data_IF_661163662302
#
_entry.id   IF_661163662302
#
_cell.length_a   1.000
_cell.length_b   1.000
_cell.length_c   1.000
_cell.angle_alpha   90.00
_cell.angle_beta   90.00
_cell.angle_gamma   90.00
#
_symmetry.space_group_name_H-M   'P 1'
#
loop_
_entity.id
_entity.type
_entity.pdbx_description
1 polymer ?
#
# COMPACT_ATOMS: atom_id res chain seq x y z
N UNK A 1 4.22 -9.62 -15.83
CA UNK A 1 3.33 -10.42 -16.75
C UNK A 1 2.33 -11.76 -16.01
N UNK A 2 3.04 -12.45 -14.95
CA UNK A 2 2.76 -13.40 -14.48
C UNK A 2 1.38 -13.60 -13.28
N UNK A 3 1.57 -12.01 -12.65
CA UNK A 3 0.54 -11.50 -12.02
C UNK A 3 -1.15 -11.51 -12.72
N UNK A 4 -0.78 -10.71 -14.08
CA UNK A 4 -2.13 -10.45 -14.60
C UNK A 4 -2.90 -11.66 -14.81
N UNK A 5 -2.45 -12.61 -15.02
CA UNK A 5 -3.20 -13.87 -15.62
C UNK A 5 -3.41 -14.94 -14.63
N UNK A 6 -3.48 -14.21 -13.25
CA UNK A 6 -4.20 -15.16 -12.05
C UNK A 6 -5.47 -15.27 -11.63
N UNK A 7 -5.99 -14.35 -12.28
CA UNK A 7 -7.83 -14.38 -11.98
C UNK A 7 -8.32 -13.98 -11.06
N UNK A 8 -7.48 -13.67 -9.70
CA UNK A 8 -8.34 -13.21 -8.89
C UNK A 8 -7.11 -13.05 -7.41
N UNK A 9 -7.11 -12.10 -7.05
CA UNK A 9 -5.99 -11.14 -5.64
C UNK A 9 -5.58 -12.41 -5.35
N UNK A 10 -5.76 -13.51 -4.30
CA UNK A 10 -4.87 -14.20 -3.64
C UNK A 10 -3.61 -14.97 -4.81
N UNK A 11 -4.07 -15.21 -6.10
CA UNK A 11 -3.20 -15.53 -7.08
C UNK A 11 -2.04 -14.70 -7.01
N UNK A 12 -2.62 -13.56 -7.91
CA UNK A 12 -1.67 -12.37 -7.81
C UNK A 12 -0.86 -11.96 -6.71
N UNK A 13 -1.49 -12.14 -5.02
CA UNK A 13 -0.33 -11.70 -4.13
C UNK A 13 0.51 -13.03 -3.73
N UNK A 14 0.14 -14.27 -4.11
CA UNK A 14 1.20 -15.37 -4.04
C UNK A 14 2.41 -15.42 -4.97
N UNK A 15 1.80 -14.96 -6.53
CA UNK A 15 3.40 -14.93 -7.46
C UNK A 15 3.88 -13.17 -6.89
N UNK A 16 3.19 -12.24 -6.34
CA UNK A 16 4.26 -10.99 -6.20
C UNK A 16 5.25 -11.52 -5.25
N UNK A 17 4.71 -11.89 -4.13
CA UNK A 17 5.52 -12.76 -2.85
C UNK A 17 6.51 -13.50 -3.27
N UNK A 18 6.98 -14.30 -4.12
CA UNK A 18 7.07 -14.95 -4.47
C UNK A 18 8.45 -14.10 -5.34
N UNK A 19 7.74 -13.54 -6.35
CA UNK A 19 8.65 -12.42 -7.27
C UNK A 19 9.71 -11.56 -5.85
N UNK A 20 8.97 -10.90 -4.99
CA UNK A 20 9.69 -10.02 -4.05
C UNK A 20 10.54 -10.99 -3.09
N UNK A 21 10.34 -12.27 -2.72
CA UNK A 21 11.32 -12.87 -2.51
C UNK A 21 12.55 -13.08 -2.73
N UNK A 22 12.70 -13.20 -4.33
CA UNK A 22 14.29 -13.34 -4.99
C UNK A 22 14.68 -11.78 -5.69
N UNK A 23 13.71 -10.87 -5.23
CA UNK A 23 13.97 -9.57 -5.78
C UNK A 23 14.74 -8.45 -4.77
N UNK A 24 14.10 -8.93 -3.40
CA UNK A 24 14.52 -8.40 -2.16
C UNK A 24 15.31 -9.09 -1.52
N UNK A 25 16.73 -9.02 -1.28
CA UNK A 25 17.00 -9.94 -0.26
C UNK A 25 16.80 -9.97 1.42
N UNK A 26 16.84 -11.19 1.73
CA UNK A 26 16.74 -11.36 2.98
C UNK A 26 15.81 -10.84 3.78
N UNK A 27 14.49 -10.79 2.78
CA UNK A 27 12.98 -10.65 3.26
C UNK A 27 11.49 -11.83 2.21
N UNK A 28 11.16 -12.38 3.23
CA UNK A 28 10.15 -13.31 2.62
C UNK A 28 8.84 -13.40 2.99
N UNK A 29 7.61 -13.15 2.40
CA UNK A 29 6.25 -12.84 2.40
C UNK A 29 5.38 -13.87 2.22
N UNK A 30 4.85 -14.01 3.57
CA UNK A 30 3.64 -15.22 3.54
C UNK A 30 2.40 -15.22 4.10
N UNK A 31 1.57 -15.30 2.43
CA UNK A 31 -0.01 -15.04 2.57
C UNK A 31 -0.50 -16.30 3.71
N UNK A 32 -0.62 -15.86 4.66
CA UNK A 32 -2.10 -16.73 5.54
C UNK A 32 -3.27 -16.52 5.75
N UNK A 33 -4.30 -17.53 5.97
CA UNK A 33 -5.85 -17.36 5.71
C UNK A 33 -6.37 -18.31 6.92
N UNK A 34 -7.45 -17.53 8.33
CA UNK A 34 -7.76 -18.09 9.11
C UNK A 34 -8.93 -17.41 9.39
N UNK A 35 -10.01 -18.36 9.10
CA UNK A 35 -11.49 -18.08 9.06
C UNK A 35 -11.80 -17.16 7.93
N UNK A 36 -12.18 -15.89 8.60
CA UNK A 36 -12.65 -14.73 7.53
C UNK A 36 -11.28 -13.11 7.48
N UNK A 37 -10.63 -13.78 8.32
CA UNK A 37 -8.97 -13.15 8.55
C UNK A 37 -7.88 -13.70 7.38
N UNK A 38 -7.20 -12.50 6.49
CA UNK A 38 -6.08 -12.97 5.82
C UNK A 38 -5.30 -12.48 6.40
N UNK A 39 -3.95 -12.89 6.29
CA UNK A 39 -2.28 -11.61 6.80
C UNK A 39 -1.21 -12.03 5.73
N UNK A 40 -0.79 -11.14 6.03
CA UNK A 40 0.98 -11.36 4.85
C UNK A 40 2.22 -11.14 6.40
N UNK A 41 2.43 -11.69 6.19
CA UNK A 41 3.36 -12.26 7.33
C UNK A 41 5.09 -12.08 6.62
N UNK A 42 5.58 -11.18 7.36
CA UNK A 42 6.98 -10.88 6.60
C UNK A 42 7.85 -10.80 7.61
N UNK A 43 8.95 -11.76 7.31
CA UNK A 43 9.83 -12.45 7.74
C UNK A 43 11.62 -12.14 7.19
N UNK A 44 12.22 -11.46 8.27
CA UNK A 44 13.85 -11.17 7.86
C UNK A 44 14.27 -12.74 7.67
N UNK A 45 15.38 -12.63 6.42
CA UNK A 45 15.87 -13.90 6.57
C UNK A 45 17.23 -14.07 6.93
N UNK A 46 18.14 -14.62 7.61
CA UNK A 46 19.78 -14.50 7.43
C UNK A 46 20.35 -14.16 6.44
N UNK A 47 21.15 -13.84 6.49
CA UNK A 47 22.39 -13.84 5.12
C UNK A 47 22.68 -15.19 5.46
N UNK A 48 23.67 -15.69 3.88
CA UNK A 48 24.83 -17.06 4.23
C UNK A 48 25.38 -16.77 5.40
N UNK A 49 25.08 -17.54 5.92
CA UNK A 49 26.30 -18.41 7.34
C UNK A 49 26.28 -17.60 8.82
N UNK A 50 25.21 -16.39 8.19
CA UNK A 50 24.28 -16.16 9.56
C UNK A 50 23.36 -16.83 10.43
N UNK A 51 23.24 -16.90 12.23
CA UNK A 51 22.71 -17.58 12.40
C UNK A 51 21.27 -17.29 12.73
N UNK A 52 21.16 -15.66 12.61
CA UNK A 52 19.47 -14.92 12.64
C UNK A 52 19.78 -13.74 11.67
N UNK A 53 18.67 -13.65 10.92
CA UNK A 53 18.86 -12.14 10.58
C UNK A 53 18.28 -10.88 11.49
N UNK A 54 19.40 -9.79 11.32
CA UNK A 54 18.89 -8.40 11.90
C UNK A 54 17.27 -8.16 11.98
N UNK A 55 16.64 -7.36 12.99
CA UNK A 55 15.59 -6.70 12.75
C UNK A 55 15.88 -5.78 11.55
N UNK A 56 14.63 -5.30 10.61
CA UNK A 56 15.07 -4.43 9.89
C UNK A 56 14.55 -3.25 10.47
N UNK A 57 14.60 -1.97 10.10
CA UNK A 57 13.93 -0.96 10.24
C UNK A 57 12.44 -0.94 10.02
N UNK A 58 12.12 -0.05 10.83
CA UNK A 58 10.33 -0.15 10.02
C UNK A 58 9.43 0.43 9.06
N UNK A 59 10.88 1.28 8.21
CA UNK A 59 10.84 1.59 7.03
C UNK A 59 10.92 1.33 5.86
N UNK A 60 11.74 -0.15 5.92
CA UNK A 60 12.11 -0.96 4.87
C UNK A 60 10.58 -2.04 5.45
N UNK A 61 9.77 -2.54 6.15
CA UNK A 61 8.57 -2.69 6.33
C UNK A 61 7.65 -1.94 5.45
N UNK A 62 7.37 -0.70 6.09
CA UNK A 62 6.57 0.12 5.37
C UNK A 62 6.71 0.23 4.22
N UNK A 63 7.51 0.10 3.39
CA UNK A 63 8.08 -0.10 1.88
C UNK A 63 7.94 -0.62 1.40
N UNK A 64 8.14 -1.65 1.75
CA UNK A 64 7.28 -3.27 1.63
C UNK A 64 5.95 -3.69 1.26
N UNK A 65 4.83 -3.15 2.66
CA UNK A 65 3.65 -2.88 2.37
C UNK A 65 2.93 -2.06 1.46
N UNK A 66 3.52 -0.59 1.43
CA UNK A 66 3.09 0.66 0.36
C UNK A 66 3.41 -0.18 -1.12
N UNK A 67 4.45 -1.49 -1.59
CA UNK A 67 4.37 -2.40 -2.79
C UNK A 67 3.08 -3.34 -2.94
N UNK A 68 3.28 -3.84 -1.81
CA UNK A 68 2.32 -4.96 -1.82
C UNK A 68 0.32 -4.35 -2.04
N UNK A 69 0.32 -3.36 -1.24
CA UNK A 69 -1.08 -2.56 -1.01
C UNK A 69 -1.15 -1.52 -2.44
N UNK A 70 -0.27 -1.38 -3.22
CA UNK A 70 -0.39 -0.83 -3.70
C UNK A 70 -0.44 -1.17 -5.43
N UNK A 71 -0.03 -2.41 -5.33
CA UNK A 71 0.24 -3.32 -6.76
C UNK A 71 -1.82 -3.85 -6.65
N UNK A 72 -1.78 -4.46 -4.81
CA UNK A 72 -2.83 -5.25 -4.99
C UNK A 72 -4.35 -4.18 -5.56
N UNK A 73 -4.16 -3.02 -4.95
CA UNK A 73 -5.16 -2.02 -5.22
C UNK A 73 -5.19 -1.51 -6.24
N UNK A 74 -4.19 -1.62 -7.06
CA UNK A 74 -4.37 -1.39 -8.78
C UNK A 74 -4.51 -3.01 -9.52
N UNK A 75 -4.24 -3.77 -9.37
CA UNK A 75 -4.70 -4.74 -10.25
C UNK A 75 -6.41 -4.77 -10.07
N UNK A 76 -6.72 -4.89 -8.57
CA UNK A 76 -8.10 -4.76 -8.42
C UNK A 76 -9.21 -3.52 -8.62
N UNK A 77 -8.51 -2.52 -8.65
CA UNK A 77 -9.08 -0.87 -8.84
C UNK A 77 -9.97 -0.78 -7.18
N UNK A 78 -9.50 -1.47 -6.58
CA UNK A 78 -10.45 -0.96 -5.00
C UNK A 78 -8.90 -1.12 -4.20
N UNK A 79 -9.13 0.06 -2.82
CA UNK A 79 -8.27 -0.59 -1.85
C UNK A 79 -8.22 -1.06 -1.23
N UNK A 80 -7.04 -1.96 -0.51
CA UNK A 80 -7.38 -3.46 0.04
C UNK A 80 -7.52 -2.58 1.54
N UNK A 81 -8.74 -3.16 2.08
CA UNK A 81 -9.22 -2.77 3.40
C UNK A 81 -7.94 -3.45 4.92
N UNK A 82 -7.69 -2.98 4.74
CA UNK A 82 -6.64 -2.89 5.77
C UNK A 82 -7.35 -3.26 6.89
N UNK A 83 -7.40 -3.82 8.19
CA UNK A 83 -7.70 -4.02 9.69
C UNK A 83 -6.82 -3.58 10.45
N UNK A 84 -5.48 -3.85 10.44
CA UNK A 84 -4.42 -3.81 11.40
C UNK A 84 -2.82 -4.19 10.58
N UNK A 85 -1.82 -3.16 11.01
CA UNK A 85 -0.58 -3.84 10.65
C UNK A 85 0.64 -3.49 11.35
N UNK A 86 0.91 -4.75 11.59
CA UNK A 86 2.01 -4.80 13.08
C UNK A 86 3.42 -4.62 12.52
N UNK A 87 4.18 -4.25 13.21
CA UNK A 87 5.55 -3.50 13.10
C UNK A 87 6.31 -3.95 13.94
N UNK A 88 7.64 -5.42 14.35
CA UNK A 88 8.52 -5.08 15.23
C UNK A 88 9.48 -4.06 15.12
N UNK A 89 9.80 -3.93 16.88
CA UNK A 89 10.51 -2.46 17.02
C UNK A 89 9.57 -1.38 17.48
N UNK A 90 10.41 -0.15 18.02
CA UNK A 90 9.38 1.29 18.60
C UNK A 90 8.86 2.02 17.26
N UNK A 91 7.69 2.61 18.13
CA UNK A 91 6.83 3.16 16.93
C UNK A 91 7.82 4.68 16.59
N UNK A 92 7.90 4.38 15.38
CA UNK A 92 8.97 5.82 14.56
C UNK A 92 8.20 7.34 14.50
N UNK A 93 8.83 8.03 14.43
CA UNK A 93 8.16 9.08 14.63
C UNK A 93 7.32 9.76 13.38
N UNK A 94 7.42 9.24 12.20
CA UNK A 94 6.14 9.19 10.92
C UNK A 94 5.41 8.84 10.91
N UNK A 95 5.09 7.78 12.37
CA UNK A 95 4.19 6.64 12.32
C UNK A 95 2.31 7.23 11.83
N UNK A 96 2.42 9.00 12.13
CA UNK A 96 1.10 9.36 11.90
C UNK A 96 1.06 9.05 10.24
N UNK A 97 2.18 10.13 9.41
CA UNK A 97 1.82 9.44 7.61
C UNK A 97 1.12 7.70 7.53
N UNK A 98 1.80 6.91 8.17
CA UNK A 98 1.20 5.34 7.82
C UNK A 98 0.07 4.99 8.39
N UNK A 99 -0.68 6.13 9.37
CA UNK A 99 -2.04 5.68 9.84
C UNK A 99 -2.79 6.22 8.77
N UNK A 100 -2.32 7.34 8.28
CA UNK A 100 -3.60 7.94 6.80
C UNK A 100 -2.85 6.87 5.74
N UNK A 101 -2.07 6.27 5.30
CA UNK A 101 -1.61 5.64 4.13
C UNK A 101 -2.36 4.00 4.19
N UNK A 102 -2.29 3.48 5.63
CA UNK A 102 -2.17 2.18 5.91
C UNK A 102 -3.84 2.34 6.41
N UNK A 103 -4.16 2.00 7.67
CA UNK A 103 -5.14 2.54 8.11
C UNK A 103 -4.65 2.60 9.57
N UNK A 104 -5.99 2.97 10.51
CA UNK A 104 -5.76 3.75 12.06
C UNK A 104 -5.11 2.84 12.51
N UNK A 105 -4.98 1.53 12.73
CA UNK A 105 -4.84 0.06 13.59
C UNK A 105 -3.22 -0.12 13.02
N UNK A 106 -2.06 0.31 14.05
CA UNK A 106 -0.75 -0.14 13.81
C UNK A 106 -0.48 -0.30 15.06
N UNK A 107 0.53 -1.42 14.91
CA UNK A 107 0.84 -2.06 16.17
C UNK A 107 2.48 -2.11 16.14
N UNK A 108 3.00 -1.84 17.23
CA UNK A 108 4.68 -1.29 17.22
C UNK A 108 4.85 -2.69 18.40
N UNK A 109 6.33 -2.63 18.71
CA UNK A 109 7.08 -4.01 18.83
C UNK A 109 6.43 -4.92 18.92
N UNK A 110 5.56 -5.80 18.07
CA UNK A 110 5.33 -6.97 17.33
C UNK A 110 6.63 -7.66 16.93
N UNK A 111 6.27 -9.36 17.32
CA UNK A 111 7.24 -10.26 17.07
C UNK A 111 7.95 -10.34 15.66
N UNK A 112 6.48 -9.45 14.98
CA UNK A 112 6.85 -9.94 13.23
C UNK A 112 6.14 -9.00 12.43
N UNK A 113 6.43 -8.17 11.59
CA UNK A 113 5.77 -7.45 10.38
C UNK A 113 4.65 -8.12 9.79
N UNK A 114 3.11 -8.19 10.00
CA UNK A 114 2.28 -8.22 9.32
C UNK A 114 0.90 -7.49 9.17
N UNK A 115 0.59 -7.99 8.08
CA UNK A 115 -0.68 -6.74 7.42
C UNK A 115 -1.80 -7.55 7.30
N UNK A 116 -2.73 -7.11 7.49
CA UNK A 116 -3.77 -8.31 8.08
C UNK A 116 -5.34 -7.33 7.42
N UNK A 117 -5.96 -8.25 6.59
CA UNK A 117 -7.40 -7.76 5.87
C UNK A 117 -8.28 -8.91 5.70
N UNK A 118 -9.55 -8.34 5.19
CA UNK A 118 -10.53 -9.54 5.37
C UNK A 118 -10.35 -10.35 4.39
N UNK A 119 -10.44 -12.22 4.63
CA UNK A 119 -10.33 -12.70 3.75
C UNK A 119 -10.87 -12.75 1.95
N UNK A 120 -12.75 -12.34 1.88
CA UNK A 120 -12.80 -12.06 1.10
C UNK A 120 -12.46 -11.06 -0.02
N UNK A 121 -11.38 -10.63 0.69
CA UNK A 121 -10.94 -9.82 -0.59
C UNK A 121 -9.75 -10.59 -1.39
N UNK A 122 -9.09 -12.02 -1.00
CA UNK A 122 -8.18 -12.81 -1.70
C UNK A 122 -9.03 -13.04 -3.01
N UNK A 123 -10.54 -13.52 -3.19
CA UNK A 123 -11.45 -13.48 -3.94
C UNK A 123 -11.79 -12.12 -5.15
N UNK A 124 -11.40 -11.27 -4.94
CA UNK A 124 -11.90 -10.19 -5.70
C UNK A 124 -10.87 -10.16 -7.39
N UNK A 125 -11.65 -10.07 -8.35
CA UNK A 125 -11.43 -10.35 -9.53
C UNK A 125 -10.38 -9.20 -10.30
N UNK A 126 -9.02 -9.66 -10.88
CA UNK A 126 -8.23 -8.63 -11.05
C UNK A 126 -9.21 -7.73 -12.68
N UNK A 127 -9.01 -6.96 -12.60
CA UNK A 127 -9.22 -5.43 -13.34
C UNK A 127 -7.99 -5.70 -14.62
N UNK A 128 -7.02 -5.40 -14.38
CA UNK A 128 -5.81 -5.18 -15.52
C UNK A 128 -5.33 -5.72 -16.38
N UNK A 129 -5.33 -5.47 -17.62
CA UNK A 129 -4.67 -6.29 -18.85
C UNK A 129 -3.18 -5.69 -18.76
N UNK A 130 -2.40 -6.28 -19.96
CA UNK A 130 -1.09 -6.03 -20.49
C UNK A 130 -0.98 -4.25 -20.66
N UNK A 131 -2.28 -3.54 -21.39
CA UNK A 131 -2.02 -2.41 -21.91
C UNK A 131 -1.62 -1.28 -20.00
N UNK A 132 -3.04 -1.56 -19.49
CA UNK A 132 -2.74 -1.15 -18.12
C UNK A 132 -1.25 -1.36 -17.78
N UNK A 133 -0.71 -2.25 -17.69
CA UNK A 133 0.68 -2.82 -16.71
C UNK A 133 1.37 -1.68 -17.42
N UNK A 134 1.53 -1.88 -18.93
CA UNK A 134 2.60 -1.01 -19.84
C UNK A 134 2.95 0.37 -19.24
N UNK A 135 1.48 1.10 -18.96
CA UNK A 135 1.32 2.20 -18.96
C UNK A 135 1.71 2.41 -17.34
N UNK A 136 1.35 1.66 -16.38
CA UNK A 136 1.41 1.78 -14.61
C UNK A 136 3.27 1.50 -14.45
N UNK A 137 4.00 0.94 -15.44
CA UNK A 137 5.46 1.05 -15.28
C UNK A 137 5.88 1.96 -15.67
N UNK A 138 5.47 2.35 -16.70
CA UNK A 138 6.69 4.07 -17.03
C UNK A 138 6.02 5.40 -16.05
N UNK A 139 4.99 5.24 -15.36
CA UNK A 139 4.66 5.41 -14.24
C UNK A 139 5.25 5.53 -12.62
N UNK A 140 6.31 4.29 -12.86
CA UNK A 140 6.78 3.95 -11.63
C UNK A 140 8.21 4.98 -11.36
N UNK A 141 8.30 5.36 -10.23
CA UNK A 141 7.80 4.80 -8.94
C UNK A 141 6.62 5.63 -8.18
N UNK A 142 6.26 6.47 -8.78
CA UNK A 142 5.07 7.65 -8.69
C UNK A 142 4.00 7.36 -8.00
N UNK A 143 4.00 5.89 -8.91
CA UNK A 143 2.15 5.75 -8.82
C UNK A 143 2.40 4.53 -7.58
N UNK A 144 3.26 4.30 -7.45
CA UNK A 144 3.55 3.07 -6.14
C UNK A 144 3.60 4.14 -4.68
N UNK A 145 3.79 5.19 -4.95
CA UNK A 145 3.54 6.52 -3.59
C UNK A 145 2.58 6.95 -4.37
N UNK A 146 1.89 7.11 -5.63
CA UNK A 146 0.38 7.10 -4.72
C UNK A 146 -0.87 6.41 -4.43
N UNK A 147 -0.54 5.73 -3.47
CA UNK A 147 -1.80 5.38 -3.14
C UNK A 147 -2.62 6.54 -2.36
N UNK A 148 -3.41 6.55 -3.12
CA UNK A 148 -4.22 7.74 -2.76
C UNK A 148 -4.87 7.92 -1.21
N UNK A 149 -4.63 9.05 -0.83
CA UNK A 149 -4.83 9.39 0.40
C UNK A 149 -6.34 8.69 0.57
N UNK A 150 -6.94 8.90 1.54
CA UNK A 150 -8.53 8.22 2.10
C UNK A 150 -9.41 8.92 0.70
N UNK A 151 -10.19 8.07 0.46
CA UNK A 151 -11.74 8.66 -0.25
C UNK A 151 -12.16 10.48 0.02
N UNK A 152 -11.83 10.53 1.30
CA UNK A 152 -12.45 11.57 1.70
C UNK A 152 -10.92 12.83 2.30
N UNK A 153 -9.62 12.30 2.03
CA UNK A 153 -8.39 13.27 2.41
C UNK A 153 -8.92 14.73 1.83
N UNK A 154 -8.06 15.83 2.13
CA UNK A 154 -7.81 16.91 1.59
C UNK A 154 -7.12 16.62 0.11
N UNK A 155 -6.24 16.28 -0.39
CA UNK A 155 -5.98 16.16 -1.52
C UNK A 155 -7.01 15.51 -2.41
N UNK A 156 -8.18 14.63 -2.08
CA UNK A 156 -8.40 13.76 -2.69
C UNK A 156 -9.76 14.61 -2.89
N UNK A 157 -9.65 15.64 -2.24
CA UNK A 157 -11.28 16.48 -2.29
C UNK A 157 -10.50 17.67 -3.43
N UNK A 158 -9.42 18.39 -3.25
CA UNK A 158 -9.22 18.76 -3.98
C UNK A 158 -8.48 18.54 -5.70
N UNK A 159 -8.71 16.93 -5.61
CA UNK A 159 -8.16 16.06 -6.85
C UNK A 159 -9.48 16.31 -7.47
N UNK A 160 -10.38 15.97 -7.00
CA UNK A 160 -11.92 15.75 -7.34
C UNK A 160 -12.74 17.62 -7.93
N UNK A 161 -12.19 18.44 -7.01
CA UNK A 161 -12.83 19.27 -7.53
C UNK A 161 -11.68 20.10 -9.02
N UNK A 162 -10.56 19.99 -8.79
CA UNK A 162 -9.84 20.25 -9.96
C UNK A 162 -10.23 19.18 -10.97
N UNK A 163 -10.73 18.60 -11.30
CA UNK A 163 -10.79 17.55 -12.27
C UNK A 163 -12.16 17.52 -12.80
N UNK A 164 -13.10 18.02 -12.16
CA UNK A 164 -14.51 18.82 -12.40
C UNK A 164 -14.54 20.08 -12.93
N UNK A 165 -13.49 20.79 -13.18
CA UNK A 165 -13.58 22.03 -13.11
C UNK A 165 -12.50 22.40 -14.36
N UNK A 166 -12.91 23.07 -15.92
CA UNK A 166 -11.65 23.54 -16.73
C UNK A 166 -10.63 23.77 -16.14
N UNK A 167 -9.50 23.40 -16.84
CA UNK A 167 -8.32 24.00 -16.58
C UNK A 167 -8.26 25.97 -16.42
N UNK A 168 -8.78 26.62 -17.64
CA UNK A 168 -9.10 28.26 -17.21
C UNK A 168 -10.00 28.43 -16.31
N UNK A 169 -10.48 27.24 -15.78
CA UNK A 169 -11.48 27.88 -14.40
C UNK A 169 -10.69 27.26 -13.23
N UNK A 170 -9.54 26.77 -12.61
CA UNK A 170 -9.02 26.68 -11.73
C UNK A 170 -8.83 27.92 -10.50
N UNK A 171 -9.39 27.45 -9.58
CA UNK A 171 -9.42 28.58 -8.19
C UNK A 171 -7.92 28.97 -8.34
N UNK A 172 -7.67 30.23 -7.97
CA UNK A 172 -6.30 30.53 -7.16
C UNK A 172 -6.43 28.93 -6.05
N UNK A 173 -5.02 29.72 -5.16
CA UNK A 173 -4.67 28.75 -3.95
C UNK A 173 -5.50 29.43 -2.92
N UNK A 174 -5.60 30.77 -2.53
CA UNK A 174 -6.32 31.27 -1.64
C UNK A 174 -7.95 31.23 -1.63
N UNK A 175 -8.40 31.14 -3.24
CA UNK A 175 -9.80 30.41 -3.28
C UNK A 175 -9.79 29.60 -3.04
N UNK A 176 -9.05 28.02 -3.31
CA UNK A 176 -9.00 27.06 -3.54
C UNK A 176 -9.14 26.56 -1.21
N UNK A 177 -8.36 27.26 -0.49
CA UNK A 177 -8.41 27.00 0.79
C UNK A 177 -9.25 27.54 1.05
N UNK A 178 -10.45 28.92 0.71
CA UNK A 178 -11.22 29.66 1.62
C UNK A 178 -12.93 28.09 0.98
N UNK A 179 -12.42 27.21 -0.20
CA UNK A 179 -13.65 26.55 -0.43
C UNK A 179 -13.69 25.20 -0.07
N UNK A 180 -12.41 24.86 0.78
CA UNK A 180 -11.85 23.87 1.00
C UNK A 180 -12.06 23.94 3.00
N UNK A 181 -12.59 25.22 3.43
CA UNK A 181 -12.73 25.64 4.59
C UNK A 181 -11.36 25.76 5.54
N UNK A 182 -10.47 25.82 4.60
CA UNK A 182 -8.55 25.54 5.16
C UNK A 182 -8.09 27.44 5.37
N UNK A 183 -7.07 27.17 6.41
CA UNK A 183 -6.35 27.99 6.19
C UNK A 183 -5.53 28.11 5.07
N UNK A 184 -4.68 29.16 4.42
CA UNK A 184 -3.75 28.84 3.82
C UNK A 184 -2.76 28.20 3.50
N UNK A 185 -1.94 28.03 5.04
CA UNK A 185 -1.09 27.49 5.82
C UNK A 185 -1.35 26.25 6.24
N UNK A 186 -2.64 25.61 5.94
CA UNK A 186 -3.15 24.24 6.29
C UNK A 186 -3.49 23.55 4.38
N UNK A 187 -3.69 24.06 4.07
CA UNK A 187 -3.41 23.66 2.23
C UNK A 187 -1.97 23.39 1.69
#
# INVERSE_FOLDING_TARGET
>A
HSVLHAGVLQRALLRMLRFLRVTLDGLEGELRVSGEQACIVLRDLPAPGEASAPPRRAFAYGAYWLMVCGVASWLTGRRLPLTAVDFPGPEPAFSPAWRAVFCPQLNFEQPVAALYFPAQALHWPLLRDEAALKSFLRQAPANFLALRPARDGLAARIHRQLRTTPPAAWPDFASLARQLHLSPATL
#
